data_IF_313920770370
#
_entry.id   IF_313920770370
#
_cell.length_a   1.000
_cell.length_b   1.000
_cell.length_c   1.000
_cell.angle_alpha   90.00
_cell.angle_beta   90.00
_cell.angle_gamma   90.00
#
_symmetry.space_group_name_H-M   'P 1'
#
loop_
_entity.id
_entity.type
_entity.pdbx_description
1 polymer ?
#
# COMPACT_ATOMS: atom_id res chain seq x y z
N UNK A 1 10.32 8.83 9.79
CA UNK A 1 9.04 7.81 10.15
C UNK A 1 9.14 6.53 10.20
N UNK A 2 9.01 5.87 11.73
CA UNK A 2 8.83 4.11 11.47
C UNK A 2 7.61 3.41 10.95
N UNK A 3 8.45 2.33 10.25
CA UNK A 3 8.28 1.56 9.56
C UNK A 3 8.01 -0.09 9.69
N UNK A 4 7.04 -1.03 9.60
CA UNK A 4 7.76 -2.35 10.01
C UNK A 4 7.79 -3.01 8.52
N UNK A 5 9.04 -3.26 8.16
CA UNK A 5 9.68 -3.70 6.96
C UNK A 5 9.90 -5.18 6.64
N UNK A 6 9.60 -5.83 5.92
CA UNK A 6 10.10 -7.17 5.36
C UNK A 6 11.62 -7.02 4.93
N UNK A 7 12.34 -7.61 5.62
CA UNK A 7 13.62 -7.52 5.41
C UNK A 7 14.37 -8.44 4.17
N UNK A 8 13.62 -9.57 4.51
CA UNK A 8 13.91 -10.91 4.17
C UNK A 8 13.54 -11.73 4.65
N UNK A 9 13.89 -13.29 4.46
CA UNK A 9 12.60 -14.32 4.18
C UNK A 9 13.06 -14.84 6.08
N UNK A 10 11.99 -14.86 6.67
CA UNK A 10 11.70 -15.02 8.12
C UNK A 10 12.43 -13.61 8.70
N UNK A 11 12.41 -12.66 7.99
CA UNK A 11 13.10 -10.97 8.85
C UNK A 11 12.21 -10.20 8.59
N UNK A 12 11.09 -9.72 9.70
CA UNK A 12 10.74 -8.57 9.98
C UNK A 12 11.57 -7.68 10.95
N UNK A 13 11.28 -6.14 10.90
CA UNK A 13 11.85 -5.33 11.57
C UNK A 13 11.63 -3.87 11.01
N UNK A 14 11.83 -3.02 12.37
CA UNK A 14 11.04 -1.70 12.48
C UNK A 14 12.56 -1.33 11.61
N UNK A 15 12.37 -0.27 10.81
CA UNK A 15 12.91 0.67 10.01
C UNK A 15 12.57 2.26 10.01
N UNK A 16 13.81 2.97 10.05
CA UNK A 16 13.45 4.47 9.82
C UNK A 16 13.31 4.52 8.18
N UNK A 17 11.83 5.43 7.75
CA UNK A 17 11.67 5.72 6.54
C UNK A 17 11.37 7.13 6.09
N UNK A 18 12.10 8.02 4.74
CA UNK A 18 11.21 9.23 4.56
C UNK A 18 9.47 9.15 4.57
N UNK A 19 8.75 10.30 4.66
CA UNK A 19 7.54 10.24 4.90
C UNK A 19 7.33 10.25 3.40
N UNK A 20 6.42 9.45 2.65
CA UNK A 20 5.87 9.37 1.87
C UNK A 20 5.21 10.67 0.87
N UNK A 21 5.64 11.04 -0.33
CA UNK A 21 5.17 11.97 -1.17
C UNK A 21 4.63 12.07 -2.29
N UNK A 22 3.17 12.75 -3.19
CA UNK A 22 2.77 12.68 -4.49
C UNK A 22 3.77 12.58 -5.30
N UNK A 23 3.87 11.35 -6.09
CA UNK A 23 4.87 11.46 -7.19
C UNK A 23 3.73 11.13 -8.72
N UNK A 24 2.37 10.97 -8.15
CA UNK A 24 1.75 10.60 -9.14
C UNK A 24 0.19 11.69 -8.89
N UNK A 25 -0.35 12.25 -10.14
CA UNK A 25 -1.48 12.79 -9.82
C UNK A 25 -2.45 12.03 -9.39
N UNK A 26 -2.79 10.89 -9.18
CA UNK A 26 -3.76 10.14 -8.76
C UNK A 26 -3.20 9.64 -7.17
N UNK A 27 -2.33 9.94 -6.87
CA UNK A 27 -1.78 9.45 -5.39
C UNK A 27 -2.44 10.55 -4.54
N UNK A 28 -2.70 9.37 -3.06
CA UNK A 28 -3.32 9.93 -2.02
C UNK A 28 -2.52 9.67 -1.12
N UNK A 29 -1.76 10.40 0.14
CA UNK A 29 -1.09 10.10 1.32
C UNK A 29 -2.26 10.26 2.51
N UNK A 30 -1.90 8.78 3.23
CA UNK A 30 -2.99 8.90 4.44
C UNK A 30 -1.89 8.40 5.44
N UNK A 31 -2.37 9.29 6.43
CA UNK A 31 -1.66 8.86 7.46
C UNK A 31 -2.67 8.26 8.40
N UNK A 32 -1.90 6.84 8.58
CA UNK A 32 -2.32 5.51 8.86
C UNK A 32 -2.95 5.81 10.96
N UNK A 33 -3.81 5.84 11.30
CA UNK A 33 -4.42 5.86 12.86
C UNK A 33 -4.63 4.05 13.20
N UNK A 34 -5.43 3.16 12.78
CA UNK A 34 -4.81 1.62 12.78
C UNK A 34 -4.69 1.38 11.74
N UNK A 35 -3.63 0.11 12.04
CA UNK A 35 -3.71 -1.21 11.47
C UNK A 35 -3.44 -2.27 11.81
N UNK A 36 -4.23 -3.37 10.90
CA UNK A 36 -3.74 -4.87 11.47
C UNK A 36 -2.71 -6.00 10.63
N UNK A 37 -2.22 -6.60 11.74
CA UNK A 37 -2.02 -7.95 10.59
C UNK A 37 -2.64 -8.89 9.99
N UNK A 38 -2.38 -9.50 8.83
CA UNK A 38 -3.46 -10.32 8.17
C UNK A 38 -2.60 -11.40 7.98
N UNK A 39 -2.89 -12.83 7.77
CA UNK A 39 -2.28 -13.92 7.43
C UNK A 39 -1.20 -13.91 6.17
N UNK A 40 -1.66 -12.75 5.52
CA UNK A 40 -0.82 -12.76 4.34
C UNK A 40 0.19 -12.03 4.39
N UNK A 41 0.75 -11.54 6.00
CA UNK A 41 2.13 -11.02 6.52
C UNK A 41 2.89 -11.83 6.59
N UNK A 42 2.09 -12.92 7.29
CA UNK A 42 3.01 -14.49 7.59
C UNK A 42 3.62 -14.77 6.29
N UNK A 43 2.40 -15.16 5.43
CA UNK A 43 3.30 -15.80 4.34
C UNK A 43 4.37 -14.96 3.88
N UNK A 44 4.00 -13.78 3.77
CA UNK A 44 5.44 -12.78 3.08
C UNK A 44 6.73 -13.25 3.76
N UNK A 45 6.48 -13.37 5.13
CA UNK A 45 7.59 -13.72 6.16
C UNK A 45 8.36 -15.37 5.43
N UNK A 46 7.31 -15.78 5.20
CA UNK A 46 7.51 -17.51 5.56
C UNK A 46 7.95 -17.73 3.68
N UNK A 47 8.03 -16.44 3.21
CA UNK A 47 8.55 -16.78 1.57
C UNK A 47 7.55 -17.50 0.96
N UNK A 48 6.29 -17.43 0.94
CA UNK A 48 5.32 -18.01 0.34
C UNK A 48 4.66 -17.00 -0.58
N UNK A 49 5.37 -15.52 -0.48
CA UNK A 49 4.79 -14.54 -1.74
C UNK A 49 6.29 -14.55 -2.70
N UNK A 50 6.62 -15.18 -3.70
CA UNK A 50 7.58 -14.41 -4.28
C UNK A 50 7.48 -13.66 -5.10
N UNK A 51 6.88 -12.79 -4.80
CA UNK A 51 6.69 -11.15 -5.44
C UNK A 51 6.51 -10.49 -4.54
N UNK A 52 7.16 -10.71 -2.95
CA UNK A 52 7.44 -10.02 -1.99
C UNK A 52 8.69 -8.86 -2.30
N UNK A 53 8.89 -7.89 -2.46
CA UNK A 53 9.98 -7.21 -1.93
C UNK A 53 10.67 -6.61 -1.28
N UNK A 54 11.98 -7.46 -0.46
CA UNK A 54 13.03 -7.02 0.42
C UNK A 54 12.53 -4.99 0.73
N UNK A 55 12.88 -4.80 1.54
CA UNK A 55 12.80 -2.95 2.04
C UNK A 55 11.67 -2.62 1.93
N UNK A 56 10.33 -3.44 1.60
CA UNK A 56 9.18 -2.84 1.86
C UNK A 56 8.53 -2.64 3.12
N UNK A 57 7.76 -1.17 3.41
CA UNK A 57 7.04 -1.32 4.69
C UNK A 57 6.07 -2.43 4.06
N UNK A 58 5.33 -3.27 5.21
CA UNK A 58 4.51 -4.24 5.20
C UNK A 58 3.17 -3.77 5.95
N UNK A 59 1.55 -4.98 5.30
CA UNK A 59 1.04 -4.17 5.74
C UNK A 59 -0.42 -3.84 4.64
N UNK A 60 -1.35 -4.30 4.75
CA UNK A 60 -2.51 -3.89 3.38
C UNK A 60 -3.90 -3.48 4.31
N UNK A 61 -4.33 -3.80 5.74
CA UNK A 61 -5.39 -3.70 6.13
C UNK A 61 -5.19 -2.39 7.09
N UNK A 62 -5.60 -1.32 6.65
CA UNK A 62 -5.39 -0.17 7.73
C UNK A 62 -6.91 0.80 7.24
N UNK A 63 -6.56 2.00 8.12
CA UNK A 63 -7.95 3.21 8.00
C UNK A 63 -6.64 4.21 8.55
N UNK A 64 -7.01 5.37 8.12
CA UNK A 64 -6.46 6.99 8.27
C UNK A 64 -7.04 7.97 7.64
N UNK A 65 -6.92 9.19 8.31
CA UNK A 65 -7.17 10.14 7.98
C UNK A 65 -6.27 10.68 6.27
N UNK A 66 -6.69 11.10 5.15
CA UNK A 66 -5.95 11.56 4.33
C UNK A 66 -5.75 12.69 4.41
N UNK A 67 -3.97 12.90 4.36
CA UNK A 67 -4.17 14.26 4.51
C UNK A 67 -3.02 14.98 3.17
N UNK A 68 -2.91 14.61 2.59
CA UNK A 68 -2.77 15.06 0.71
C UNK A 68 -3.21 14.50 -0.81
N UNK A 69 -4.05 14.83 -1.45
CA UNK A 69 -3.99 14.18 -2.72
C UNK A 69 -3.63 14.99 -3.87
N UNK A 70 -3.23 13.82 -4.96
CA UNK A 70 -2.75 14.22 -6.25
C UNK A 70 -3.97 15.05 -6.65
N UNK A 71 -3.52 15.89 -7.80
CA UNK A 71 -4.53 16.90 -8.79
C UNK A 71 -5.71 15.99 -9.50
N UNK A 72 -5.57 14.53 -9.69
CA UNK A 72 -6.78 14.18 -10.37
C UNK A 72 -7.22 13.24 -9.53
N UNK A 73 -7.23 13.36 -7.82
CA UNK A 73 -8.29 12.56 -6.92
C UNK A 73 -9.08 13.38 -6.81
N UNK A 74 -10.35 13.03 -6.99
CA UNK A 74 -11.69 13.54 -6.97
C UNK A 74 -12.76 13.28 -5.73
N UNK A 75 -12.49 11.94 -5.48
CA UNK A 75 -13.63 10.86 -4.52
C UNK A 75 -13.40 11.38 -3.03
N UNK A 76 -12.00 11.74 -3.03
CA UNK A 76 -11.61 11.65 -2.08
C UNK A 76 -10.93 13.08 -1.07
N UNK A 77 -11.01 14.23 0.39
CA UNK A 77 -9.93 15.06 -0.01
C UNK A 77 -9.23 14.86 1.69
N UNK A 78 -8.39 15.98 1.42
CA UNK A 78 -7.61 16.41 2.55
C UNK A 78 -8.66 16.26 3.98
N UNK A 79 -8.46 15.19 5.16
CA UNK A 79 -9.30 15.31 6.37
C UNK A 79 -10.37 14.19 6.32
N UNK A 80 -10.72 14.14 5.08
CA UNK A 80 -11.65 12.35 4.98
C UNK A 80 -11.11 10.98 5.73
N UNK A 81 -11.53 10.46 6.76
CA UNK A 81 -11.71 9.29 7.46
C UNK A 81 -12.00 8.14 5.96
N UNK A 82 -10.59 7.39 5.65
CA UNK A 82 -10.73 6.09 4.86
C UNK A 82 -10.33 4.80 5.34
N UNK A 83 -10.73 3.81 4.54
CA UNK A 83 -10.23 2.63 4.39
C UNK A 83 -9.37 2.73 3.33
N UNK A 84 -8.10 2.43 3.46
CA UNK A 84 -7.46 1.91 2.25
C UNK A 84 -7.98 0.53 1.47
N UNK A 85 -8.03 0.46 0.05
CA UNK A 85 -8.23 -0.82 -0.51
C UNK A 85 -6.99 -1.53 -0.45
N UNK A 86 -6.41 -2.55 -0.28
CA UNK A 86 -5.34 -3.86 -0.54
C UNK A 86 -4.78 -4.00 -2.28
N UNK A 87 -6.11 -3.49 -2.80
CA UNK A 87 -5.49 -3.97 -4.45
C UNK A 87 -5.37 -2.18 -5.29
N UNK A 88 -4.11 -2.16 -5.41
CA UNK A 88 -3.95 -0.61 -6.42
C UNK A 88 -4.51 -1.51 -7.75
N UNK A 89 -4.58 -0.33 -8.56
CA UNK A 89 -5.14 -0.31 -10.18
C UNK A 89 -4.99 1.11 -11.19
N UNK A 90 -4.97 0.57 -12.29
CA UNK A 90 -4.21 1.47 -12.90
C UNK A 90 -5.57 2.30 -13.83
N UNK A 91 -7.02 1.59 -14.02
CA UNK A 91 -7.96 1.87 -14.12
C UNK A 91 -8.07 1.76 -15.92
N UNK A 92 -6.92 1.46 -16.79
CA UNK A 92 -7.05 1.73 -17.82
C UNK A 92 -6.94 0.86 -19.17
N UNK A 93 -5.95 -0.55 -18.09
CA UNK A 93 -6.05 -1.77 -18.58
C UNK A 93 -6.99 -2.36 -18.75
N UNK A 94 -7.04 -3.59 -19.74
CA UNK A 94 -8.24 -4.70 -20.01
C UNK A 94 -8.55 -4.85 -18.84
N UNK A 95 -8.53 -5.34 -17.71
CA UNK A 95 -8.89 -6.01 -16.81
C UNK A 95 -10.06 -4.68 -15.69
N UNK A 96 -8.94 -3.69 -15.64
CA UNK A 96 -9.69 -2.69 -14.90
C UNK A 96 -11.05 -1.90 -15.51
N UNK A 97 -10.57 -2.39 -16.71
CA UNK A 97 -12.12 -1.48 -17.44
C UNK A 97 -12.95 -2.47 -17.67
N UNK A 98 -12.87 -3.84 -17.55
CA UNK A 98 -13.83 -5.18 -17.20
C UNK A 98 -14.12 -5.39 -15.72
N UNK A 99 -13.54 -4.37 -14.83
CA UNK A 99 -13.86 -4.66 -13.57
C UNK A 99 -12.94 -6.04 -12.61
N UNK A 100 -11.96 -6.06 -13.39
CA UNK A 100 -11.16 -7.42 -12.60
C UNK A 100 -10.12 -6.50 -12.07
N UNK A 101 -9.86 -5.54 -11.21
CA UNK A 101 -8.83 -4.90 -10.93
C UNK A 101 -7.84 -5.64 -10.23
N UNK A 102 -8.24 -6.59 -9.50
CA UNK A 102 -6.93 -7.85 -8.83
C UNK A 102 -6.39 -7.81 -9.92
N UNK A 103 -6.03 -8.48 -11.14
CA UNK A 103 -5.54 -8.44 -12.40
C UNK A 103 -5.06 -7.67 -13.37
N UNK A 104 -4.56 -6.66 -12.59
CA UNK A 104 -4.62 -5.24 -13.08
C UNK A 104 -3.13 -5.20 -13.74
N UNK A 105 -2.29 -4.97 -14.75
CA UNK A 105 -1.13 -5.14 -15.52
C UNK A 105 0.07 -4.38 -15.25
N UNK A 106 -0.69 -2.99 -14.39
CA UNK A 106 0.35 -1.89 -14.44
C UNK A 106 1.53 -2.61 -12.89
N UNK A 107 2.71 -2.36 -13.17
CA UNK A 107 3.69 -3.02 -12.22
C UNK A 107 3.35 -2.65 -10.69
N UNK A 108 2.51 -1.39 -10.47
CA UNK A 108 1.89 -1.21 -9.43
C UNK A 108 0.60 -1.67 -9.00
N UNK A 109 -0.03 -1.81 -9.80
CA UNK A 109 -1.23 -2.75 -9.61
C UNK A 109 -1.63 -4.28 -9.27
N UNK A 110 -3.11 -4.34 -9.30
CA UNK A 110 -3.14 -5.62 -8.56
C UNK A 110 -2.99 -6.01 -6.89
N UNK A 111 -2.57 -6.75 -6.25
CA UNK A 111 -2.24 -6.77 -4.93
C UNK A 111 -0.68 -6.36 -4.71
N UNK A 112 -0.66 -4.96 -4.85
CA UNK A 112 0.48 -4.95 -4.19
C UNK A 112 1.12 -3.80 -3.15
N UNK A 113 0.27 -3.40 -2.54
CA UNK A 113 0.19 -2.83 -1.37
C UNK A 113 0.41 -3.56 0.09
N UNK A 114 1.80 -3.17 0.74
CA UNK A 114 2.30 -4.13 1.33
C UNK A 114 3.38 -5.33 0.92
N UNK A 115 3.43 -5.76 0.03
CA UNK A 115 4.02 -6.56 -0.90
C UNK A 115 4.94 -6.47 -1.88
N UNK A 116 4.94 -5.26 -2.74
CA UNK A 116 5.35 -4.94 -4.10
C UNK A 116 5.76 -3.58 -3.97
N UNK A 117 4.47 -2.98 -2.96
CA UNK A 117 5.13 -1.50 -2.98
C UNK A 117 5.09 -0.95 -1.05
N UNK A 118 5.20 -0.04 -0.79
CA UNK A 118 5.12 0.30 0.86
C UNK A 118 3.65 0.21 0.92
N UNK A 119 3.30 -0.18 2.07
CA UNK A 119 1.96 -0.76 2.77
C UNK A 119 1.81 -0.01 4.44
N UNK A 120 0.79 0.09 4.57
CA UNK A 120 0.26 0.61 6.34
C UNK A 120 0.99 0.08 7.09
N UNK A 121 1.65 -0.64 7.40
CA UNK A 121 2.21 -0.54 8.90
C UNK A 121 3.12 0.07 9.37
N UNK A 122 2.93 1.67 9.33
CA UNK A 122 3.77 3.18 9.22
C UNK A 122 2.63 4.29 9.78
N UNK A 123 3.14 4.72 9.83
CA UNK A 123 2.16 6.08 10.26
C UNK A 123 1.78 6.91 8.81
N UNK A 124 2.44 6.85 7.72
CA UNK A 124 1.72 7.13 6.62
C UNK A 124 1.92 6.23 5.32
N UNK A 125 0.95 6.57 4.26
CA UNK A 125 1.37 5.22 3.24
C UNK A 125 0.37 5.93 1.76
N UNK A 126 1.40 6.31 1.50
CA UNK A 126 0.82 6.63 -0.08
C UNK A 126 0.27 5.15 -1.10
#
# INVERSE_FOLDING_TARGET
MKAFTYIQQGKFGFTEKGKPTIIDEHDAIVRVTLSSICTSDLHIKHGSVPRAVPGITVGHEMVGIVEKVGERVSHVKPGDRVSVNVETFCGECFYCKHGYVNNCTSPHGGWALGCRIDGGQTEYVR
#
